data_IF_409615461509
#
_entry.id   IF_409615461509
#
_cell.length_a   1.000
_cell.length_b   1.000
_cell.length_c   1.000
_cell.angle_alpha   90.00
_cell.angle_beta   90.00
_cell.angle_gamma   90.00
#
_symmetry.space_group_name_H-M   'P 1'
#
loop_
_entity.id
_entity.type
_entity.pdbx_description
1 polymer ?
#
# COMPACT_ATOMS: atom_id res chain seq x y z
N UNK A 1 35.69 12.61 0.80
CA UNK A 1 36.05 12.18 -0.25
C UNK A 1 35.24 13.35 -1.37
N UNK A 2 36.11 13.95 -2.07
CA UNK A 2 35.77 15.51 -3.23
C UNK A 2 34.54 15.44 -3.81
N UNK A 3 33.29 16.31 -3.72
CA UNK A 3 32.52 16.75 -5.31
C UNK A 3 33.44 16.37 -6.63
N UNK A 4 34.44 16.85 -6.67
CA UNK A 4 34.94 17.17 -7.79
C UNK A 4 36.14 15.84 -8.53
N UNK A 5 35.60 14.92 -7.78
CA UNK A 5 36.17 13.57 -8.92
C UNK A 5 34.92 13.15 -9.10
N UNK A 6 33.74 13.09 -9.31
CA UNK A 6 32.92 12.57 -10.08
C UNK A 6 32.86 12.92 -11.40
N UNK A 7 33.59 14.38 -11.78
CA UNK A 7 33.28 14.96 -13.21
C UNK A 7 34.31 14.33 -14.48
N UNK A 8 34.63 13.12 -13.95
CA UNK A 8 35.44 12.32 -14.69
C UNK A 8 35.52 11.28 -15.44
N UNK A 9 33.90 10.94 -15.41
CA UNK A 9 33.49 9.37 -16.31
C UNK A 9 31.78 9.65 -16.45
N UNK A 10 31.69 10.81 -17.48
CA UNK A 10 30.00 10.64 -17.62
C UNK A 10 30.60 9.87 -18.84
N UNK A 11 29.57 8.41 -18.33
CA UNK A 11 29.95 6.97 -18.97
C UNK A 11 28.56 7.03 -19.29
N UNK A 12 27.96 6.25 -20.63
CA UNK A 12 26.92 5.69 -21.08
C UNK A 12 26.43 4.71 -19.79
N UNK A 13 27.24 4.56 -19.09
CA UNK A 13 26.92 3.15 -18.13
C UNK A 13 26.19 4.45 -16.57
N UNK A 14 26.30 5.34 -16.89
CA UNK A 14 25.39 6.15 -15.82
C UNK A 14 24.33 6.42 -16.10
N UNK A 15 23.97 7.13 -17.54
CA UNK A 15 22.47 6.72 -17.92
C UNK A 15 21.79 5.87 -18.32
N UNK A 16 22.48 4.95 -18.84
CA UNK A 16 21.60 3.52 -18.27
C UNK A 16 21.45 2.89 -17.15
N UNK A 17 22.28 3.23 -16.07
CA UNK A 17 22.00 3.30 -14.45
C UNK A 17 20.86 4.22 -14.49
N UNK A 18 20.39 5.36 -14.76
CA UNK A 18 20.04 6.49 -14.35
C UNK A 18 18.43 5.44 -15.20
N UNK A 19 18.19 5.11 -16.27
CA UNK A 19 17.02 4.50 -16.88
C UNK A 19 16.74 3.41 -16.05
N UNK A 20 17.40 2.61 -15.63
CA UNK A 20 16.99 1.57 -15.05
C UNK A 20 16.41 1.77 -12.95
N UNK A 21 16.95 2.86 -12.53
CA UNK A 21 17.07 3.36 -11.44
C UNK A 21 15.40 3.86 -12.10
N UNK A 22 14.69 5.38 -12.84
CA UNK A 22 13.61 5.97 -13.19
C UNK A 22 12.22 3.81 -13.20
N UNK A 23 12.87 3.27 -14.24
CA UNK A 23 11.80 2.39 -14.27
C UNK A 23 11.47 1.49 -13.25
N UNK A 24 12.59 1.21 -12.34
CA UNK A 24 12.31 0.75 -10.67
C UNK A 24 11.53 1.27 -10.02
N UNK A 25 12.18 2.60 -10.04
CA UNK A 25 11.00 3.69 -8.96
C UNK A 25 9.78 3.66 -9.35
N UNK A 26 9.59 3.65 -10.82
CA UNK A 26 8.09 3.49 -11.59
C UNK A 26 7.41 2.14 -10.95
N UNK A 27 7.72 0.83 -10.91
CA UNK A 27 7.31 0.00 -11.05
C UNK A 27 7.24 -0.42 -9.55
N UNK A 28 7.42 0.52 -8.57
CA UNK A 28 7.23 0.73 -6.84
C UNK A 28 5.70 1.01 -6.44
N UNK A 29 4.88 2.32 -7.68
CA UNK A 29 3.99 2.61 -7.20
C UNK A 29 3.07 2.03 -7.08
N UNK A 30 1.94 2.00 -6.10
CA UNK A 30 0.88 0.60 -5.80
C UNK A 30 -0.41 1.05 -6.90
N UNK A 31 -0.73 2.24 -7.65
CA UNK A 31 -1.39 3.04 -8.25
C UNK A 31 -0.69 2.15 -10.12
N UNK A 32 -1.59 1.90 -10.07
CA UNK A 32 -1.63 1.37 -11.91
C UNK A 32 -1.15 2.53 -12.82
N UNK A 33 -1.75 3.20 -12.62
CA UNK A 33 -2.12 4.65 -13.87
C UNK A 33 -0.99 4.83 -13.19
N UNK A 34 0.06 5.32 -12.29
CA UNK A 34 1.13 6.19 -11.89
C UNK A 34 2.16 5.27 -12.41
N UNK A 35 2.20 3.85 -12.30
CA UNK A 35 3.32 2.58 -12.69
C UNK A 35 3.66 3.39 -14.16
N UNK A 36 2.41 2.57 -15.08
CA UNK A 36 2.50 2.99 -16.61
C UNK A 36 2.45 3.89 -17.22
N UNK A 37 2.05 5.56 -16.10
CA UNK A 37 2.49 6.62 -16.34
C UNK A 37 4.33 7.11 -17.10
N UNK A 38 4.86 6.35 -15.49
CA UNK A 38 5.90 6.86 -15.21
C UNK A 38 7.29 6.11 -15.82
N UNK A 39 6.77 4.55 -16.21
CA UNK A 39 7.31 3.97 -17.32
C UNK A 39 7.41 4.43 -19.02
N UNK A 40 6.30 4.98 -19.00
CA UNK A 40 5.95 5.50 -20.50
C UNK A 40 6.80 6.61 -20.72
N UNK A 41 6.74 7.66 -20.17
CA UNK A 41 7.40 8.84 -19.69
C UNK A 41 8.97 9.00 -19.43
N UNK A 42 9.29 8.13 -18.80
CA UNK A 42 10.81 7.85 -18.67
C UNK A 42 11.18 7.32 -20.38
N UNK A 43 10.10 6.17 -21.02
CA UNK A 43 10.61 5.73 -22.32
C UNK A 43 11.00 6.83 -23.20
N UNK A 44 9.95 7.73 -23.09
CA UNK A 44 9.57 8.17 -24.04
C UNK A 44 10.90 9.77 -23.65
N UNK A 45 11.56 10.05 -22.77
CA UNK A 45 11.77 11.16 -22.58
C UNK A 45 13.53 10.38 -22.83
N UNK A 46 13.64 9.08 -23.25
CA UNK A 46 15.32 8.60 -23.11
C UNK A 46 15.30 8.47 -24.88
N UNK A 47 14.09 8.10 -25.42
CA UNK A 47 13.70 8.09 -26.80
C UNK A 47 14.20 9.42 -27.31
N UNK A 48 13.17 10.05 -26.71
CA UNK A 48 12.89 11.39 -27.71
C UNK A 48 14.92 12.34 -27.57
N UNK A 49 16.06 11.77 -26.29
CA UNK A 49 16.90 12.68 -26.06
C UNK A 49 18.32 11.36 -26.90
N UNK A 50 17.82 10.51 -27.33
CA UNK A 50 18.99 9.47 -27.87
C UNK A 50 19.92 9.66 -28.94
N UNK A 51 19.55 10.95 -29.75
CA UNK A 51 20.70 11.12 -30.63
C UNK A 51 21.40 12.60 -30.32
N UNK A 52 20.85 12.79 -29.09
CA UNK A 52 22.16 14.34 -28.50
C UNK A 52 23.47 13.67 -28.34
N UNK A 53 24.60 14.61 -28.88
CA UNK A 53 25.93 13.80 -28.34
C UNK A 53 26.70 15.10 -27.73
N UNK A 54 26.07 16.52 -27.49
CA UNK A 54 26.54 17.35 -26.43
C UNK A 54 26.93 17.28 -25.54
N UNK A 55 28.41 16.95 -24.97
CA UNK A 55 27.82 16.76 -23.39
C UNK A 55 28.00 17.63 -22.53
N UNK A 56 27.52 18.38 -22.77
CA UNK A 56 27.04 20.03 -21.71
C UNK A 56 25.00 19.46 -21.69
N UNK A 57 24.71 18.97 -22.65
CA UNK A 57 23.48 18.95 -22.75
C UNK A 57 22.98 17.38 -22.29
N UNK A 58 23.84 16.50 -22.34
CA UNK A 58 23.63 15.31 -21.98
C UNK A 58 23.60 15.40 -20.40
N UNK A 59 24.88 16.29 -19.57
CA UNK A 59 24.99 16.50 -18.48
C UNK A 59 23.61 16.84 -17.78
N UNK A 60 22.87 18.16 -18.72
CA UNK A 60 21.99 18.33 -18.05
C UNK A 60 20.55 17.93 -17.88
N UNK A 61 20.25 16.66 -19.17
CA UNK A 61 19.50 15.76 -18.94
C UNK A 61 19.85 14.91 -17.67
N UNK A 62 20.82 14.41 -17.39
CA UNK A 62 21.35 13.64 -16.53
C UNK A 62 20.73 14.41 -14.82
N UNK A 63 21.40 15.94 -14.89
CA UNK A 63 20.83 15.74 -13.65
C UNK A 63 18.94 16.28 -13.39
N UNK A 64 18.80 16.70 -14.79
CA UNK A 64 16.87 16.66 -14.69
C UNK A 64 16.44 15.20 -14.51
N UNK A 65 16.83 14.05 -15.10
CA UNK A 65 16.18 12.63 -14.68
C UNK A 65 16.81 12.27 -13.36
N UNK A 66 18.01 12.71 -12.81
CA UNK A 66 18.46 12.54 -11.14
C UNK A 66 17.23 13.28 -10.00
N UNK A 67 16.94 14.71 -10.61
CA UNK A 67 15.69 15.62 -9.56
C UNK A 67 14.73 14.68 -10.10
N UNK A 68 13.77 14.09 -11.37
CA UNK A 68 12.57 13.50 -11.87
C UNK A 68 12.83 12.09 -10.52
N UNK A 69 13.95 11.40 -10.80
CA UNK A 69 14.29 10.33 -9.52
C UNK A 69 13.96 10.63 -8.19
N UNK A 70 14.46 11.67 -7.92
CA UNK A 70 14.00 12.63 -6.67
C UNK A 70 12.53 12.44 -5.80
N UNK A 71 11.86 13.19 -6.92
CA UNK A 71 10.69 13.29 -7.20
C UNK A 71 9.75 12.39 -6.91
N UNK A 72 10.64 11.31 -7.91
CA UNK A 72 9.22 10.12 -7.57
C UNK A 72 9.49 9.02 -6.63
N UNK A 73 10.84 9.48 -5.84
CA UNK A 73 10.54 8.80 -4.45
C UNK A 73 9.77 9.30 -3.24
N UNK A 74 9.74 10.70 -4.00
CA UNK A 74 9.07 11.75 -2.41
C UNK A 74 7.89 11.41 -2.84
N UNK A 75 7.38 11.70 -3.86
CA UNK A 75 5.91 10.78 -3.95
C UNK A 75 5.32 9.72 -3.55
N UNK A 76 6.13 8.75 -3.99
CA UNK A 76 5.73 7.54 -3.28
C UNK A 76 5.55 7.57 -1.84
N UNK A 77 6.74 7.73 -0.62
CA UNK A 77 6.26 7.97 0.63
C UNK A 77 5.42 9.14 0.97
N UNK A 78 4.52 10.26 0.20
CA UNK A 78 3.66 10.91 0.29
C UNK A 78 2.58 10.19 0.14
N UNK A 79 2.22 9.30 -0.64
CA UNK A 79 1.24 8.83 -0.74
C UNK A 79 0.92 7.39 0.21
N UNK A 80 1.74 6.91 0.38
CA UNK A 80 1.83 5.74 1.70
C UNK A 80 1.47 7.03 3.32
N UNK A 81 2.11 7.49 3.52
CA UNK A 81 1.67 8.93 4.31
C UNK A 81 0.21 9.16 4.46
N UNK A 82 -0.22 9.33 3.45
CA UNK A 82 -1.64 9.83 3.60
C UNK A 82 -2.42 8.87 3.68
N UNK A 83 -2.26 7.30 2.63
CA UNK A 83 -2.63 6.12 3.65
C UNK A 83 -2.64 5.58 4.74
N UNK A 84 -1.44 5.95 5.42
CA UNK A 84 -2.01 6.03 6.27
C UNK A 84 -2.37 6.81 7.50
N UNK A 85 -2.30 8.07 7.12
CA UNK A 85 -3.19 9.21 8.07
C UNK A 85 -4.73 8.80 7.69
N UNK A 86 -5.11 8.07 6.29
CA UNK A 86 -6.41 8.24 6.56
C UNK A 86 -6.98 6.98 7.24
N UNK A 87 -6.24 5.50 7.37
CA UNK A 87 -6.48 4.56 7.94
C UNK A 87 -6.33 5.29 9.66
N UNK A 88 -5.40 5.75 10.08
CA UNK A 88 -5.83 6.57 11.45
C UNK A 88 -7.59 7.13 11.78
N UNK A 89 -7.48 7.77 10.87
CA UNK A 89 -8.63 8.48 11.00
C UNK A 89 -10.24 7.88 10.32
N UNK A 90 -9.99 7.14 9.67
CA UNK A 90 -10.86 5.93 9.12
C UNK A 90 -10.56 4.29 9.39
N UNK A 91 -10.69 4.19 10.68
CA UNK A 91 -10.93 2.12 11.25
C UNK A 91 -11.94 2.10 9.70
N UNK A 92 -11.12 0.75 8.90
CA UNK A 92 -11.65 -0.09 8.31
C UNK A 92 -11.07 0.61 7.09
N UNK A 93 -10.48 1.30 6.67
CA UNK A 93 -9.36 2.01 5.42
C UNK A 93 -8.85 0.57 5.02
N UNK A 94 -9.33 -0.10 3.86
CA UNK A 94 -8.54 -1.03 3.25
C UNK A 94 -7.26 -0.77 2.49
N UNK A 95 -6.34 -1.74 1.79
CA UNK A 95 -5.15 -1.58 1.54
C UNK A 95 -5.40 -2.81 0.74
N UNK A 96 -4.47 -3.09 -0.47
CA UNK A 96 -4.05 -4.16 -1.79
C UNK A 96 -3.65 -5.57 -1.10
N UNK A 97 -3.20 -5.16 0.16
CA UNK A 97 -3.00 -6.70 1.03
C UNK A 97 -3.81 -7.02 2.48
N UNK A 98 -5.30 -6.38 2.05
CA UNK A 98 -5.95 -6.13 3.44
C UNK A 98 -6.70 -7.71 2.95
N UNK A 99 -6.89 -8.88 4.20
CA UNK A 99 -6.85 -10.27 4.15
C UNK A 99 -8.17 -10.09 4.07
N UNK A 100 -8.84 -11.44 3.88
CA UNK A 100 -10.47 -11.35 3.50
C UNK A 100 -10.89 -11.79 5.14
N UNK A 101 -10.70 -12.30 6.16
CA UNK A 101 -10.62 -12.43 7.42
C UNK A 101 -10.64 -10.35 8.41
N UNK A 102 -9.78 -9.74 7.85
CA UNK A 102 -9.71 -8.25 8.16
C UNK A 102 -10.99 -7.42 7.39
N UNK A 103 -11.29 -8.05 6.35
CA UNK A 103 -12.49 -7.06 5.63
C UNK A 103 -14.00 -7.65 6.19
N UNK A 104 -14.02 -9.50 6.55
CA UNK A 104 -15.18 -9.42 7.47
C UNK A 104 -15.43 -8.85 8.51
N UNK A 105 -14.11 -8.97 9.24
CA UNK A 105 -14.43 -8.19 10.58
C UNK A 105 -14.85 -6.82 10.65
N UNK A 106 -14.55 -5.77 9.57
CA UNK A 106 -14.80 -4.82 9.62
C UNK A 106 -16.24 -4.81 9.04
N UNK A 107 -16.63 -5.68 8.00
CA UNK A 107 -18.58 -5.29 7.56
C UNK A 107 -19.07 -5.75 8.94
N UNK A 108 -18.86 -7.01 9.32
CA UNK A 108 -19.20 -7.48 11.07
C UNK A 108 -19.45 -6.47 11.66
N UNK A 109 -18.22 -5.34 12.15
CA UNK A 109 -18.67 -4.36 13.39
C UNK A 109 -19.51 -3.28 12.74
N UNK A 110 -18.88 -3.13 11.67
CA UNK A 110 -20.15 -1.79 10.89
C UNK A 110 -21.65 -2.04 10.91
N UNK A 111 -21.45 -3.61 10.43
CA UNK A 111 -23.87 -3.97 10.64
C UNK A 111 -23.77 -4.15 12.30
N UNK A 112 -23.42 -4.36 13.56
CA UNK A 112 -23.15 -4.84 14.45
C UNK A 112 -23.68 -3.12 14.90
N UNK A 113 -22.66 -1.85 14.71
CA UNK A 113 -22.57 -0.99 14.99
C UNK A 113 -24.09 -0.36 14.73
N UNK A 114 -24.03 -0.02 13.21
CA UNK A 114 -25.23 0.59 13.01
C UNK A 114 -26.32 -0.30 13.26
N UNK A 115 -26.92 -1.78 13.85
CA UNK A 115 -28.05 -1.95 14.51
C UNK A 115 -28.02 -1.53 15.84
N UNK A 116 -26.70 -1.11 16.57
CA UNK A 116 -27.02 -0.62 17.94
C UNK A 116 -27.24 1.07 17.98
N UNK A 117 -26.33 1.43 16.81
CA UNK A 117 -26.92 3.21 16.42
C UNK A 117 -28.24 3.38 16.25
N UNK A 118 -29.00 2.68 15.40
CA UNK A 118 -30.58 3.10 14.94
C UNK A 118 -31.66 2.38 15.72
N UNK A 119 -32.06 3.04 16.95
CA UNK A 119 -33.34 2.70 17.35
C UNK A 119 -34.44 1.72 16.63
N UNK A 120 -34.75 1.94 15.66
CA UNK A 120 -35.73 1.00 15.26
C UNK A 120 -34.94 -0.07 14.19
N UNK A 121 -34.00 -0.54 14.14
CA UNK A 121 -32.96 -2.01 13.90
C UNK A 121 -32.78 -2.08 15.13
N UNK A 122 -32.80 -1.59 16.24
CA UNK A 122 -32.56 -2.69 17.81
C UNK A 122 -33.68 -2.55 18.34
N UNK A 123 -35.02 -2.05 17.76
CA UNK A 123 -36.38 -2.36 18.47
C UNK A 123 -36.78 -3.51 17.26
N UNK A 124 -36.25 -3.98 16.00
CA UNK A 124 -36.51 -4.84 15.30
C UNK A 124 -36.33 -6.69 15.82
N UNK A 125 -34.65 -6.29 16.13
CA UNK A 125 -34.02 -7.35 16.41
C UNK A 125 -34.19 -7.87 17.58
N UNK A 126 -34.92 -7.00 19.11
CA UNK A 126 -35.32 -7.31 20.25
C UNK A 126 -36.60 -7.71 20.41
N UNK A 127 -37.29 -7.26 19.12
CA UNK A 127 -38.62 -7.71 19.23
C UNK A 127 -38.53 -9.44 18.76
N UNK A 128 -37.90 -9.64 17.76
CA UNK A 128 -37.16 -11.02 16.76
C UNK A 128 -36.49 -11.63 17.73
N UNK A 129 -35.98 -11.26 19.05
CA UNK A 129 -35.13 -12.26 20.13
C UNK A 129 -36.29 -12.31 20.78
N UNK A 130 -37.12 -11.50 21.35
CA UNK A 130 -38.01 -11.65 22.56
C UNK A 130 -37.24 -11.08 23.90
N UNK A 131 -36.29 -10.49 23.74
CA UNK A 131 -35.17 -9.99 24.59
C UNK A 131 -35.36 -8.48 24.84
N UNK A 132 -34.86 -7.71 26.31
CA UNK A 132 -35.18 -6.56 26.51
C UNK A 132 -33.75 -5.73 25.59
N UNK A 133 -34.14 -4.01 24.79
CA UNK A 133 -33.61 -3.71 24.09
C UNK A 133 -31.84 -3.38 24.81
N UNK A 134 -31.66 -3.39 26.35
CA UNK A 134 -30.57 -2.86 26.85
C UNK A 134 -30.00 -4.62 26.49
N UNK A 135 -30.49 -5.41 26.61
CA UNK A 135 -29.66 -6.62 26.46
C UNK A 135 -29.09 -7.26 25.27
N UNK A 136 -30.19 -6.92 24.31
CA UNK A 136 -29.17 -6.90 22.69
C UNK A 136 -28.34 -6.24 22.51
N UNK A 137 -28.52 -4.85 22.92
CA UNK A 137 -27.80 -3.79 23.07
C UNK A 137 -26.16 -4.23 22.98
N UNK A 138 -26.34 -4.58 24.48
CA UNK A 138 -25.04 -5.40 25.51
C UNK A 138 -24.04 -6.86 24.72
N UNK A 139 -25.15 -7.59 24.33
CA UNK A 139 -24.87 -8.48 23.49
C UNK A 139 -24.05 -7.97 21.93
N UNK A 140 -24.36 -7.29 21.26
CA UNK A 140 -24.41 -6.88 20.01
C UNK A 140 -22.95 -5.82 20.13
N UNK A 141 -22.84 -5.30 21.05
CA UNK A 141 -21.36 -4.24 21.42
C UNK A 141 -20.30 -5.49 21.63
N UNK A 142 -20.70 -6.77 22.31
CA UNK A 142 -19.52 -7.71 22.90
C UNK A 142 -19.25 -8.21 21.97
N UNK A 143 -19.85 -8.80 20.65
CA UNK A 143 -19.79 -9.58 19.55
C UNK A 143 -19.15 -9.22 18.61
N UNK A 144 -18.52 -7.45 19.00
CA UNK A 144 -17.96 -6.71 18.11
C UNK A 144 -16.42 -6.96 18.50
N UNK A 145 -16.05 -7.19 19.53
CA UNK A 145 -14.63 -7.96 19.48
C UNK A 145 -13.78 -8.67 18.86
N UNK A 146 -14.61 -10.00 18.62
CA UNK A 146 -14.64 -10.71 17.66
C UNK A 146 -15.36 -11.51 16.78
N UNK A 147 -15.84 -10.81 15.81
CA UNK A 147 -17.37 -11.28 15.26
C UNK A 147 -17.06 -12.36 14.29
N UNK A 148 -16.12 -12.82 13.46
CA UNK A 148 -16.15 -13.60 12.73
C UNK A 148 -14.69 -15.13 13.16
N UNK A 149 -14.85 -15.10 14.61
CA UNK A 149 -13.66 -15.47 15.38
C UNK A 149 -11.88 -15.31 15.26
N UNK A 150 -11.08 -16.27 15.30
CA UNK A 150 -9.53 -16.20 15.44
C UNK A 150 -9.49 -15.81 14.13
N UNK A 151 -7.90 -14.58 13.83
CA UNK A 151 -7.76 -14.34 12.85
C UNK A 151 -6.60 -15.91 12.35
N UNK A 152 -6.64 -16.02 10.94
CA UNK A 152 -5.72 -17.36 10.38
C UNK A 152 -4.32 -16.93 10.77
N UNK A 153 -3.77 -18.06 11.37
CA UNK A 153 -2.41 -17.70 11.74
C UNK A 153 -1.51 -17.32 10.08
N UNK A 154 -0.23 -16.48 10.30
CA UNK A 154 0.17 -15.57 9.30
C UNK A 154 1.12 -16.30 8.44
N UNK A 155 0.93 -16.21 7.28
CA UNK A 155 2.03 -17.26 6.35
C UNK A 155 3.21 -17.67 6.57
N UNK A 156 3.99 -16.74 7.53
CA UNK A 156 5.57 -17.14 8.11
C UNK A 156 5.33 -18.50 9.30
N UNK A 157 3.78 -17.82 10.08
CA UNK A 157 3.78 -18.93 11.06
C UNK A 157 3.20 -19.94 10.52
N UNK A 158 2.17 -20.48 8.99
CA UNK A 158 1.86 -21.66 8.70
C UNK A 158 2.81 -22.39 7.96
N UNK A 159 4.11 -22.18 7.65
CA UNK A 159 5.59 -22.16 7.44
C UNK A 159 6.16 -23.37 8.70
N UNK A 160 6.21 -22.59 9.26
CA UNK A 160 6.54 -22.78 10.64
C UNK A 160 6.01 -24.30 11.19
N UNK A 161 4.16 -24.11 11.35
CA UNK A 161 3.82 -24.94 11.64
C UNK A 161 3.84 -26.22 10.76
N UNK A 162 3.88 -26.41 9.52
CA UNK A 162 4.08 -26.95 8.41
C UNK A 162 5.71 -28.04 8.87
N UNK A 163 6.42 -27.41 8.89
CA UNK A 163 7.94 -27.34 9.42
C UNK A 163 7.81 -28.85 10.43
N UNK A 164 7.12 -27.91 11.60
CA UNK A 164 7.51 -29.05 12.78
C UNK A 164 6.40 -30.10 12.49
N UNK A 165 5.23 -30.13 11.67
CA UNK A 165 4.79 -31.28 11.51
C UNK A 165 5.42 -32.87 10.68
N UNK A 166 6.30 -32.43 10.15
CA UNK A 166 7.05 -32.95 9.22
C UNK A 166 8.68 -34.16 9.62
N UNK A 167 8.76 -33.42 10.84
CA UNK A 167 10.31 -33.72 11.79
C UNK A 167 9.69 -35.04 13.05
N UNK A 168 8.52 -35.70 12.51
CA UNK A 168 7.88 -36.43 13.26
C UNK A 168 7.27 -37.61 12.37
N UNK A 169 8.49 -38.40 11.97
CA UNK A 169 8.43 -40.21 11.96
C UNK A 169 10.01 -40.40 11.79
#
# INVERSE_FOLDING_TARGET
MSLSSALKGDSPQQVLSLYRQLLRQGEQFASYNFREYAKRRTRDAFRENKSIQDPRQIQELVQKGLKELQMMKADKLRTQQELERLQSKYIGTGHPDTTSWEWKTNIHRDTKASIVGHTPLLAYMSLAQNEPMAKVRAQLIRQMVQPVGPPPPREDEMVLLAASNQGGA
#
